data_IF_439788095952
#
_entry.id   IF_439788095952
#
_cell.length_a   1.000
_cell.length_b   1.000
_cell.length_c   1.000
_cell.angle_alpha   90.00
_cell.angle_beta   90.00
_cell.angle_gamma   90.00
#
_symmetry.space_group_name_H-M   'P 1'
#
loop_
_entity.id
_entity.type
_entity.pdbx_description
1 polymer ?
#
# COMPACT_ATOMS: atom_id res chain seq x y z
N UNK A 1 -4.52 -6.63 15.76
CA UNK A 1 -3.45 -5.89 16.29
C UNK A 1 -1.99 -5.71 15.48
N UNK A 2 -1.38 -4.54 15.60
CA UNK A 2 -0.21 -4.45 14.64
C UNK A 2 0.67 -5.75 15.19
N UNK A 3 1.03 -6.43 14.22
CA UNK A 3 2.23 -7.59 14.38
C UNK A 3 3.44 -6.68 15.23
N UNK A 4 3.89 -7.14 16.00
CA UNK A 4 5.06 -6.78 16.70
C UNK A 4 6.35 -6.88 16.09
N UNK A 5 7.35 -6.82 16.01
CA UNK A 5 8.26 -6.86 15.28
C UNK A 5 9.12 -7.30 16.28
N UNK A 6 9.67 -8.70 15.88
CA UNK A 6 10.41 -9.35 16.96
C UNK A 6 12.35 -8.64 17.16
N UNK A 7 12.21 -8.74 18.99
CA UNK A 7 13.22 -8.26 19.44
C UNK A 7 14.45 -8.56 18.76
N UNK A 8 14.97 -9.20 18.21
CA UNK A 8 15.95 -9.88 17.25
C UNK A 8 16.51 -9.40 16.25
N UNK A 9 15.24 -8.85 15.76
CA UNK A 9 15.14 -8.03 14.68
C UNK A 9 15.23 -6.63 14.58
N UNK A 10 14.70 -6.26 15.48
CA UNK A 10 15.00 -4.92 16.26
C UNK A 10 16.65 -4.68 16.75
N UNK A 11 17.31 -5.55 17.65
CA UNK A 11 18.61 -5.47 17.82
C UNK A 11 19.72 -5.60 16.78
N UNK A 12 19.16 -6.08 15.32
CA UNK A 12 19.72 -6.37 14.44
C UNK A 12 19.85 -5.17 13.61
N UNK A 13 18.58 -4.45 13.75
CA UNK A 13 18.39 -3.22 12.70
C UNK A 13 19.47 -2.11 13.28
N UNK A 14 19.43 -2.16 14.62
CA UNK A 14 19.95 -0.65 15.40
C UNK A 14 21.65 -0.92 15.36
N UNK A 15 21.72 -2.41 15.99
CA UNK A 15 23.33 -2.80 15.58
C UNK A 15 23.88 -2.02 13.94
N UNK A 16 23.07 -2.27 12.87
CA UNK A 16 23.39 -2.26 11.69
C UNK A 16 23.78 -0.31 11.20
N UNK A 17 22.50 0.20 12.10
CA UNK A 17 22.03 1.66 11.76
C UNK A 17 22.47 2.78 12.88
N UNK A 18 22.72 2.02 13.68
CA UNK A 18 22.29 3.10 15.45
C UNK A 18 21.23 3.37 15.63
N UNK A 19 20.08 3.23 15.14
CA UNK A 19 18.58 3.51 15.47
C UNK A 19 17.98 2.92 14.71
N UNK A 20 16.26 2.65 15.24
CA UNK A 20 15.00 1.69 15.16
C UNK A 20 14.80 2.38 13.52
N UNK A 21 14.44 3.61 13.90
CA UNK A 21 13.86 4.37 13.08
C UNK A 21 14.73 5.23 11.75
N UNK A 22 13.82 5.09 10.90
CA UNK A 22 15.18 5.66 9.57
C UNK A 22 15.10 7.60 9.55
N UNK A 23 13.59 7.59 9.52
CA UNK A 23 13.14 9.22 9.66
C UNK A 23 12.77 10.01 10.55
N UNK A 24 13.67 11.77 11.17
CA UNK A 24 12.87 11.89 11.75
C UNK A 24 12.14 12.81 11.55
N UNK A 25 12.05 13.35 10.41
CA UNK A 25 11.00 13.72 10.14
C UNK A 25 10.68 13.52 8.57
N UNK A 26 9.05 14.02 7.93
CA UNK A 26 8.51 14.19 6.60
C UNK A 26 8.49 15.17 6.21
N UNK A 27 8.58 15.46 4.82
CA UNK A 27 7.90 16.82 4.10
C UNK A 27 6.65 16.40 3.49
N UNK A 28 5.50 16.79 4.09
CA UNK A 28 4.17 16.69 3.33
C UNK A 28 4.01 16.97 2.04
N UNK A 29 5.02 17.90 1.28
CA UNK A 29 4.60 18.27 0.14
C UNK A 29 5.49 17.43 -1.31
N UNK A 30 6.78 16.61 -0.45
CA UNK A 30 7.12 15.42 -0.95
C UNK A 30 6.75 14.04 -0.50
N UNK A 31 5.96 14.09 0.11
CA UNK A 31 5.19 12.50 0.69
C UNK A 31 3.98 11.98 0.03
N UNK A 32 3.70 11.09 -0.26
CA UNK A 32 2.50 10.56 -0.85
C UNK A 32 1.55 9.22 0.15
N UNK A 33 0.66 9.56 0.30
CA UNK A 33 -0.20 8.12 0.88
C UNK A 33 -0.80 7.20 -0.46
N UNK A 34 -0.04 5.58 -0.49
CA UNK A 34 -0.33 4.95 -1.54
C UNK A 34 -1.47 3.87 -1.12
N UNK A 35 -2.55 3.71 -0.88
CA UNK A 35 -3.70 2.98 -0.48
C UNK A 35 -3.66 1.40 -1.90
N UNK A 36 -3.33 0.79 -1.29
CA UNK A 36 -3.09 -0.50 -2.57
C UNK A 36 -4.08 -1.40 -2.58
N UNK A 37 -4.80 -1.67 -3.21
CA UNK A 37 -5.71 -3.04 -4.10
C UNK A 37 -6.90 -3.07 -2.53
N UNK A 38 -7.39 -1.80 -2.22
CA UNK A 38 -8.82 -1.66 -1.34
C UNK A 38 -9.86 -1.70 -1.74
N UNK A 39 -9.89 -2.95 -2.83
CA UNK A 39 -10.64 -3.21 -3.92
C UNK A 39 -11.97 -4.11 -3.12
N UNK A 40 -13.00 -4.20 -3.40
CA UNK A 40 -14.35 -5.58 -3.25
C UNK A 40 -13.48 -6.36 -3.25
N UNK A 41 -12.93 -7.24 -4.60
CA UNK A 41 -12.13 -8.63 -4.90
C UNK A 41 -11.33 -8.73 -3.00
N UNK A 42 -10.82 -7.81 -2.58
CA UNK A 42 -9.81 -7.97 -0.94
C UNK A 42 -10.88 -7.58 0.17
N UNK A 43 -11.74 -6.88 0.03
CA UNK A 43 -12.29 -6.61 1.16
C UNK A 43 -13.73 -6.87 1.47
N UNK A 44 -14.51 -7.06 0.75
CA UNK A 44 -15.68 -7.40 0.72
C UNK A 44 -16.01 -8.79 0.88
N UNK A 45 -16.80 -9.53 2.06
CA UNK A 45 -17.28 -10.78 2.54
C UNK A 45 -17.66 -11.62 1.71
N UNK A 46 -16.94 -13.03 1.47
CA UNK A 46 -16.91 -14.04 0.73
C UNK A 46 -16.18 -13.73 -0.81
N UNK A 47 -15.60 -12.64 -0.88
CA UNK A 47 -14.90 -12.16 -2.06
C UNK A 47 -13.97 -13.70 -2.71
N UNK A 48 -13.59 -13.78 -3.64
CA UNK A 48 -13.02 -14.69 -4.06
C UNK A 48 -11.34 -15.13 -3.84
N UNK A 49 -11.09 -13.57 -3.45
CA UNK A 49 -9.62 -12.89 -3.25
C UNK A 49 -9.67 -12.44 -1.72
N UNK A 50 -10.83 -12.66 -0.94
CA UNK A 50 -10.79 -11.63 0.61
C UNK A 50 -9.58 -11.72 1.50
N UNK A 51 -9.52 -10.75 1.99
CA UNK A 51 -7.98 -10.96 2.41
C UNK A 51 -9.19 -10.72 4.24
N UNK A 52 -9.10 -11.04 5.17
CA UNK A 52 -9.94 -11.25 6.50
C UNK A 52 -9.68 -10.05 7.24
N UNK A 53 -8.72 -9.63 7.50
CA UNK A 53 -8.05 -8.52 8.12
C UNK A 53 -7.99 -7.34 7.46
N UNK A 54 -8.36 -6.92 5.79
CA UNK A 54 -8.33 -5.62 5.09
C UNK A 54 -9.71 -4.74 5.72
N UNK A 55 -10.91 -5.35 6.38
CA UNK A 55 -11.83 -4.62 6.53
C UNK A 55 -11.38 -4.12 8.08
N UNK A 56 -10.66 -4.61 8.83
CA UNK A 56 -10.36 -4.22 9.58
C UNK A 56 -9.44 -3.14 9.93
N UNK A 57 -9.14 -2.39 8.58
CA UNK A 57 -7.96 -1.40 8.44
C UNK A 57 -8.85 -0.17 7.43
N UNK A 58 -9.96 -0.56 7.20
CA UNK A 58 -10.66 0.54 6.48
C UNK A 58 -10.69 2.38 7.19
N UNK A 59 -11.15 1.99 8.51
CA UNK A 59 -11.70 2.82 9.54
C UNK A 59 -9.90 3.48 9.35
N UNK A 60 -8.97 2.68 9.99
CA UNK A 60 -7.40 3.81 9.95
C UNK A 60 -6.69 4.52 8.80
N UNK A 61 -7.06 3.97 7.71
CA UNK A 61 -6.92 4.12 6.42
C UNK A 61 -7.64 5.40 6.47
N UNK A 62 -9.29 5.66 6.16
CA UNK A 62 -10.06 6.65 6.15
C UNK A 62 -9.18 7.94 7.09
N UNK A 63 -9.19 7.63 8.45
CA UNK A 63 -8.70 8.45 9.48
C UNK A 63 -7.64 9.01 8.99
N UNK A 64 -6.30 8.03 8.47
CA UNK A 64 -4.79 8.84 8.08
C UNK A 64 -5.04 9.63 6.69
N UNK A 65 -6.04 9.15 6.15
CA UNK A 65 -6.30 9.72 4.37
C UNK A 65 -6.79 11.34 4.73
N UNK A 66 -7.76 11.38 5.92
CA UNK A 66 -8.82 12.57 6.29
C UNK A 66 -7.07 13.81 6.73
N UNK A 67 -6.44 13.06 7.96
CA UNK A 67 -5.56 13.87 8.38
C UNK A 67 -4.18 14.20 7.58
N UNK A 68 -3.96 13.26 6.18
CA UNK A 68 -2.82 13.44 5.86
C UNK A 68 -3.40 14.58 4.75
N UNK A 69 -4.95 14.29 4.11
CA UNK A 69 -5.21 15.53 3.10
C UNK A 69 -4.92 17.15 3.36
N UNK A 70 -5.35 17.41 5.47
CA UNK A 70 -5.17 18.80 5.95
C UNK A 70 -3.95 19.39 6.14
N UNK A 71 -3.01 18.34 5.57
CA UNK A 71 -1.13 19.06 5.69
C UNK A 71 -0.74 18.62 4.56
N UNK A 72 -1.66 18.55 2.99
CA UNK A 72 -1.14 18.59 1.95
C UNK A 72 -0.91 17.56 1.51
N UNK A 73 -0.74 16.56 1.82
CA UNK A 73 0.06 14.64 1.52
C UNK A 73 -0.49 14.19 0.57
N UNK A 74 -0.09 13.99 -0.40
CA UNK A 74 -1.00 13.69 -1.98
C UNK A 74 -1.62 12.05 -1.46
N UNK A 75 -3.22 11.97 -1.82
CA UNK A 75 -3.44 10.76 -1.85
C UNK A 75 -3.81 9.87 -3.01
N UNK A 76 -3.28 8.69 -3.30
CA UNK A 76 -2.83 7.82 -4.33
C UNK A 76 -3.52 6.52 -3.60
N UNK A 77 -4.87 6.39 -4.40
CA UNK A 77 -5.65 4.87 -4.77
C UNK A 77 -5.44 4.24 -5.62
N UNK A 78 -4.89 2.73 -5.31
CA UNK A 78 -4.16 1.98 -6.72
C UNK A 78 -4.94 0.91 -6.30
N UNK A 79 -5.35 0.49 -7.81
CA UNK A 79 -5.97 -0.48 -8.07
C UNK A 79 -6.04 -1.86 -8.61
N UNK A 80 -5.66 -2.67 -8.39
CA UNK A 80 -5.14 -4.03 -9.70
C UNK A 80 -6.46 -3.93 -10.30
N UNK A 81 -5.87 -4.06 -11.82
CA UNK A 81 -6.95 -3.81 -13.00
C UNK A 81 -6.15 -4.89 -14.32
N UNK A 82 -6.97 -6.06 -14.73
CA UNK A 82 -6.60 -6.65 -15.59
C UNK A 82 -7.04 -6.68 -17.04
N UNK A 83 -6.72 -7.00 -17.87
CA UNK A 83 -7.41 -6.77 -19.32
C UNK A 83 -8.76 -8.33 -19.22
N UNK A 84 -9.48 -8.63 -19.55
CA UNK A 84 -10.53 -9.46 -19.26
C UNK A 84 -10.13 -10.94 -19.99
N UNK A 85 -9.28 -10.99 -20.74
CA UNK A 85 -8.53 -12.04 -21.39
C UNK A 85 -7.30 -12.53 -20.50
N UNK A 86 -7.05 -11.70 -19.63
CA UNK A 86 -5.40 -12.15 -18.67
C UNK A 86 -4.30 -12.10 -19.85
N UNK A 87 -4.16 -11.33 -21.13
CA UNK A 87 -3.50 -11.27 -21.96
C UNK A 87 -2.11 -10.28 -21.42
N UNK A 88 -2.08 -9.05 -20.44
CA UNK A 88 -1.72 -8.50 -20.21
C UNK A 88 -1.10 -8.84 -18.95
N UNK A 89 -0.69 -10.50 -18.42
CA UNK A 89 -0.09 -10.75 -17.53
C UNK A 89 -0.29 -12.05 -17.62
N UNK A 90 0.07 -12.63 -18.97
CA UNK A 90 0.04 -14.10 -19.41
C UNK A 90 0.84 -15.10 -18.67
N UNK A 91 2.21 -14.62 -17.88
CA UNK A 91 3.07 -15.65 -17.03
C UNK A 91 2.54 -15.56 -15.85
N UNK A 92 1.78 -14.91 -15.14
CA UNK A 92 0.48 -15.04 -14.14
C UNK A 92 -0.64 -16.26 -14.14
N UNK A 93 -1.43 -15.79 -15.46
CA UNK A 93 -2.42 -16.39 -15.77
C UNK A 93 -1.92 -17.97 -15.82
N UNK A 94 -1.51 -18.21 -16.83
CA UNK A 94 -1.27 -19.01 -17.12
C UNK A 94 -0.03 -20.34 -16.58
N UNK A 95 0.48 -19.57 -15.51
CA UNK A 95 1.10 -20.68 -14.47
C UNK A 95 0.75 -20.63 -13.21
N UNK A 96 -0.29 -19.38 -12.42
CA UNK A 96 -0.60 -19.72 -10.97
C UNK A 96 -1.87 -19.98 -11.41
N UNK A 97 -2.74 -19.71 -12.05
CA UNK A 97 -3.75 -19.95 -12.30
C UNK A 97 -4.49 -21.22 -12.81
N UNK A 98 -5.45 -22.17 -12.29
CA UNK A 98 -5.91 -23.38 -12.90
C UNK A 98 -6.63 -23.32 -14.34
N UNK A 99 -6.15 -24.00 -15.53
CA UNK A 99 -6.72 -23.70 -17.07
C UNK A 99 -8.28 -23.73 -16.31
N UNK A 100 -8.82 -24.11 -15.82
CA UNK A 100 -10.47 -24.00 -15.65
C UNK A 100 -11.27 -23.08 -15.17
N UNK A 101 -10.12 -22.29 -14.23
CA UNK A 101 -10.17 -20.99 -13.60
C UNK A 101 -9.87 -19.68 -13.94
N UNK A 102 -9.12 -19.65 -15.37
CA UNK A 102 -8.16 -18.75 -15.94
C UNK A 102 -9.24 -17.48 -16.46
N UNK A 103 -10.42 -17.81 -17.11
CA UNK A 103 -11.32 -16.87 -17.22
C UNK A 103 -12.08 -15.94 -16.24
N UNK A 104 -12.34 -16.93 -15.16
CA UNK A 104 -13.09 -15.61 -14.26
C UNK A 104 -12.26 -15.38 -13.18
N UNK A 105 -11.03 -15.82 -13.63
CA UNK A 105 -9.64 -14.88 -12.45
C UNK A 105 -9.76 -13.87 -13.05
N UNK A 106 -9.52 -13.68 -14.22
CA UNK A 106 -9.43 -12.30 -15.71
C UNK A 106 -10.49 -11.97 -15.26
N UNK A 107 -11.32 -12.09 -15.49
CA UNK A 107 -12.72 -11.26 -15.15
C UNK A 107 -13.06 -10.54 -13.98
N UNK A 108 -12.47 -11.28 -12.63
CA UNK A 108 -12.83 -10.41 -11.70
C UNK A 108 -11.94 -8.79 -11.36
N UNK A 109 -10.77 -9.18 -11.88
CA UNK A 109 -10.21 -7.85 -11.68
C UNK A 109 -10.52 -7.14 -12.91
N UNK A 110 -10.86 -7.72 -13.91
CA UNK A 110 -11.35 -6.64 -15.50
C UNK A 110 -11.85 -5.11 -14.86
N UNK A 111 -11.47 -4.31 -15.77
CA UNK A 111 -12.10 -2.54 -15.85
C UNK A 111 -14.07 -3.23 -15.76
N UNK A 112 -14.37 -2.37 -14.90
CA UNK A 112 -15.72 -2.58 -14.65
C UNK A 112 -16.05 -3.27 -14.04
N UNK A 113 -15.43 -4.37 -13.59
CA UNK A 113 -16.11 -5.43 -13.07
C UNK A 113 -16.93 -4.76 -11.57
N UNK A 114 -17.56 -5.02 -10.64
CA UNK A 114 -17.90 -5.04 -9.02
C UNK A 114 -16.76 -5.14 -8.45
N UNK A 115 -15.90 -6.72 -8.65
CA UNK A 115 -14.52 -7.15 -7.81
C UNK A 115 -13.53 -6.01 -8.18
N UNK A 116 -13.26 -5.23 -9.11
CA UNK A 116 -12.38 -4.22 -9.35
C UNK A 116 -12.40 -3.50 -8.75
N UNK A 117 -13.63 -2.70 -8.30
CA UNK A 117 -14.02 -0.89 -7.67
C UNK A 117 -13.40 -0.95 -6.45
N UNK A 118 -13.19 -0.06 -5.79
CA UNK A 118 -12.62 0.26 -4.53
C UNK A 118 -14.27 0.23 -3.61
N UNK A 119 -13.17 -0.69 -2.35
CA UNK A 119 -14.53 -1.11 -1.14
C UNK A 119 -15.25 0.42 -0.96
N UNK A 120 -16.32 0.49 -0.66
CA UNK A 120 -17.69 1.22 -0.92
C UNK A 120 -17.40 2.26 0.60
N UNK A 121 -16.90 1.23 1.62
CA UNK A 121 -16.52 2.41 2.69
C UNK A 121 -15.33 3.52 3.00
N UNK A 122 -14.31 3.47 1.74
CA UNK A 122 -13.04 4.26 1.69
C UNK A 122 -14.03 5.31 1.43
N UNK A 123 -13.43 6.58 2.16
CA UNK A 123 -13.23 8.09 1.82
C UNK A 123 -12.64 8.58 1.04
N UNK A 124 -13.26 8.53 0.07
CA UNK A 124 -12.23 8.55 -1.42
C UNK A 124 -12.81 9.65 -1.90
N UNK A 125 -11.56 10.79 -1.70
CA UNK A 125 -12.10 12.60 -2.61
C UNK A 125 -12.00 12.48 -3.76
N UNK A 126 -12.44 13.59 -4.56
CA UNK A 126 -12.48 13.87 -5.83
C UNK A 126 -10.86 14.43 -6.07
N UNK A 127 -10.36 15.18 -5.23
CA UNK A 127 -9.39 15.30 -5.24
C UNK A 127 -8.12 14.41 -5.26
N UNK A 128 -8.34 13.31 -4.88
CA UNK A 128 -7.25 12.13 -4.66
C UNK A 128 -7.30 11.49 -5.81
N UNK A 129 -6.02 11.21 -6.59
CA UNK A 129 -5.61 10.25 -7.81
C UNK A 129 -5.84 8.82 -7.54
N UNK A 130 -6.08 8.51 -8.42
CA UNK A 130 -6.66 7.09 -8.83
C UNK A 130 -5.48 6.44 -9.77
N UNK A 131 -4.76 4.98 -9.39
CA UNK A 131 -3.77 4.71 -10.40
C UNK A 131 -4.22 3.08 -10.69
N UNK A 132 -4.25 3.03 -11.84
CA UNK A 132 -4.73 1.26 -11.90
C UNK A 132 -3.10 0.50 -12.29
N UNK A 133 -2.69 -0.72 -11.76
CA UNK A 133 -1.66 -1.49 -12.16
C UNK A 133 -1.98 -2.69 -12.69
N UNK A 134 -1.48 -3.44 -13.32
CA UNK A 134 -1.59 -4.62 -13.35
C UNK A 134 -0.44 -5.61 -12.79
N UNK A 135 0.56 -5.38 -12.02
CA UNK A 135 1.40 -6.18 -11.45
C UNK A 135 1.34 -5.91 -10.38
N UNK A 136 2.28 -7.04 -9.00
CA UNK A 136 2.04 -7.10 -7.78
C UNK A 136 2.13 -5.23 -7.08
N UNK A 137 3.44 -5.10 -7.87
CA UNK A 137 4.26 -3.57 -7.91
C UNK A 137 3.55 -2.76 -8.12
N UNK A 138 3.16 -1.70 -7.56
CA UNK A 138 2.29 -0.24 -8.99
C UNK A 138 3.78 0.45 -9.18
N UNK A 139 4.70 0.36 -8.83
CA UNK A 139 5.76 1.03 -9.73
C UNK A 139 5.96 0.29 -11.27
N UNK A 140 5.46 -1.23 -11.64
CA UNK A 140 5.84 -1.98 -12.57
C UNK A 140 4.55 -1.91 -14.04
N UNK A 141 5.16 -1.31 -14.64
CA UNK A 141 4.13 -1.32 -16.37
C UNK A 141 3.28 -0.08 -16.16
N UNK A 142 3.54 0.45 -14.84
CA UNK A 142 1.90 1.44 -14.67
C UNK A 142 2.56 3.02 -15.08
N UNK A 143 1.17 3.89 -14.40
CA UNK A 143 1.72 5.32 -14.53
C UNK A 143 2.03 6.17 -13.37
N UNK A 144 2.30 5.72 -12.20
CA UNK A 144 2.55 5.90 -11.15
C UNK A 144 3.94 6.47 -10.70
N UNK A 145 5.20 5.94 -11.44
CA UNK A 145 6.11 6.71 -11.48
C UNK A 145 6.22 7.93 -12.01
N UNK A 146 5.52 8.27 -13.20
CA UNK A 146 5.65 9.21 -13.49
C UNK A 146 5.06 10.48 -12.73
N UNK A 147 3.87 10.19 -12.34
CA UNK A 147 2.82 10.92 -11.43
C UNK A 147 3.35 11.36 -10.36
N UNK A 148 4.66 10.32 -9.48
CA UNK A 148 5.19 10.69 -8.27
C UNK A 148 6.16 11.70 -8.63
N UNK A 149 7.09 11.61 -9.95
CA UNK A 149 8.07 12.88 -10.58
C UNK A 149 7.74 13.70 -10.38
N UNK A 150 6.62 13.76 -11.36
CA UNK A 150 5.85 15.26 -11.51
C UNK A 150 5.62 16.18 -10.56
N UNK A 151 5.09 15.75 -9.33
CA UNK A 151 4.67 16.03 -8.63
C UNK A 151 5.95 16.75 -7.49
N UNK A 152 7.14 16.10 -7.33
CA UNK A 152 8.07 16.07 -6.68
C UNK A 152 8.48 15.26 -5.27
N UNK A 153 7.51 13.94 -5.73
CA UNK A 153 7.44 13.25 -4.44
C UNK A 153 8.25 12.39 -4.10
N UNK A 154 9.12 12.24 -3.15
CA UNK A 154 10.19 11.99 -2.97
C UNK A 154 10.31 10.43 -1.50
N UNK A 155 8.86 10.38 -1.49
CA UNK A 155 8.34 9.61 0.29
C UNK A 155 7.19 8.90 0.03
N UNK A 156 7.62 7.56 -0.04
CA UNK A 156 5.79 6.91 0.13
C UNK A 156 5.60 6.55 1.51
N UNK A 157 4.16 6.77 2.06
CA UNK A 157 3.76 5.94 3.17
C UNK A 157 3.05 4.47 2.49
N UNK A 158 2.86 3.71 2.51
CA UNK A 158 2.08 2.51 1.82
C UNK A 158 1.28 1.73 2.92
N UNK A 159 0.12 1.82 2.40
CA UNK A 159 -1.61 1.49 2.99
C UNK A 159 -1.50 0.39 2.08
N UNK A 160 -2.84 -0.47 2.91
CA UNK A 160 -3.68 -1.28 1.77
C UNK A 160 -3.48 -2.96 1.67
N UNK A 161 -3.62 -3.60 1.10
CA UNK A 161 -3.46 -5.45 0.84
C UNK A 161 -2.99 -5.52 -0.66
N UNK A 162 -2.31 -7.61 -0.30
CA UNK A 162 -1.85 -7.78 0.51
C UNK A 162 -0.39 -7.52 0.98
N UNK A 163 0.01 -6.99 2.31
CA UNK A 163 0.79 -6.46 2.63
C UNK A 163 2.09 -7.45 2.37
N UNK A 164 2.01 -8.76 2.31
CA UNK A 164 3.40 -9.62 1.66
C UNK A 164 3.38 -9.86 0.10
N UNK A 165 2.39 -8.93 -0.52
CA UNK A 165 2.49 -9.48 -1.92
C UNK A 165 2.55 -7.75 -2.50
N UNK A 166 1.53 -7.06 -2.83
CA UNK A 166 1.18 -5.59 -3.74
C UNK A 166 2.11 -4.70 -2.92
N UNK A 167 1.82 -4.63 -1.54
CA UNK A 167 2.52 -3.75 -0.59
C UNK A 167 3.95 -3.61 -0.64
N UNK A 168 4.68 -5.02 -0.36
CA UNK A 168 6.02 -5.59 0.05
C UNK A 168 6.50 -5.48 -1.31
N UNK A 169 6.21 -5.88 -2.80
CA UNK A 169 6.50 -5.71 -4.03
C UNK A 169 6.97 -4.25 -4.30
N UNK A 170 5.61 -3.18 -3.85
CA UNK A 170 5.68 -2.06 -4.24
C UNK A 170 6.96 -1.11 -3.39
N UNK A 171 7.46 -1.66 -2.06
CA UNK A 171 7.89 -1.13 -1.11
C UNK A 171 9.43 -1.33 -2.01
N UNK A 172 9.64 -2.73 -2.51
CA UNK A 172 11.34 -2.94 -2.15
C UNK A 172 11.31 -2.37 -3.97
N UNK A 173 9.91 -2.20 -4.79
CA UNK A 173 10.54 -1.54 -6.03
C UNK A 173 11.33 0.02 -5.76
N UNK A 174 10.35 0.63 -4.48
CA UNK A 174 10.14 2.39 -4.41
C UNK A 174 11.63 2.32 -3.70
N UNK A 175 11.94 1.25 -2.52
CA UNK A 175 13.32 1.37 -2.04
C UNK A 175 14.51 1.66 -3.21
N UNK A 176 14.18 0.75 -4.01
CA UNK A 176 15.18 0.48 -5.64
C UNK A 176 15.35 1.50 -6.53
N UNK A 177 14.48 2.71 -6.46
CA UNK A 177 14.24 3.46 -7.33
C UNK A 177 14.57 5.31 -5.88
N UNK A 178 14.99 5.08 -5.18
CA UNK A 178 15.57 5.80 -4.31
C UNK A 178 14.36 6.56 -3.60
N UNK A 179 12.90 5.93 -3.51
CA UNK A 179 12.28 6.50 -2.68
C UNK A 179 12.32 6.05 -1.11
N UNK A 180 11.70 7.19 -0.14
CA UNK A 180 11.98 6.82 1.00
C UNK A 180 10.72 6.31 1.51
N UNK A 181 10.77 4.73 2.33
CA UNK A 181 9.49 4.01 1.82
C UNK A 181 9.11 4.02 3.65
N UNK A 182 8.37 4.06 3.75
CA UNK A 182 7.79 3.93 5.23
C UNK A 182 6.27 2.92 5.17
N UNK A 183 6.40 1.84 5.62
CA UNK A 183 5.13 0.57 5.33
C UNK A 183 4.22 1.03 6.97
N UNK A 184 2.87 0.58 6.64
CA UNK A 184 2.37 1.53 7.34
C UNK A 184 1.61 0.10 8.50
N UNK A 185 1.83 -0.22 9.63
CA UNK A 185 1.90 -1.93 10.42
C UNK A 185 0.07 -1.85 10.63
N UNK A 186 -0.44 -0.50 10.62
CA UNK A 186 -1.41 -0.71 11.30
C UNK A 186 -2.95 -0.41 10.31
N UNK A 187 -2.35 -0.22 9.03
CA UNK A 187 -2.84 0.49 7.67
C UNK A 187 -2.73 -0.57 6.68
N UNK A 188 -2.39 -2.04 6.82
CA UNK A 188 -1.36 -2.70 5.79
C UNK A 188 -2.05 -4.14 6.65
N UNK A 189 -3.45 -5.45 5.64
CA UNK A 189 -2.82 -6.04 5.96
C UNK A 189 -2.82 -7.91 5.36
N UNK A 190 -2.44 -8.69 5.49
CA UNK A 190 -2.14 -9.99 4.99
C UNK A 190 -3.12 -11.24 5.20
N UNK A 191 -2.93 -12.18 5.07
CA UNK A 191 -3.80 -13.47 5.24
C UNK A 191 -3.56 -14.06 6.51
N UNK A 192 -2.46 -13.77 6.83
CA UNK A 192 -2.20 -13.98 8.56
C UNK A 192 -0.98 -13.01 9.30
N UNK A 193 -1.13 -13.26 10.73
CA UNK A 193 -0.10 -12.51 11.18
C UNK A 193 1.40 -13.15 11.41
N UNK A 194 1.21 -13.96 10.65
CA UNK A 194 2.70 -14.49 10.58
C UNK A 194 3.28 -14.02 9.27
N UNK A 195 2.76 -13.80 8.19
CA UNK A 195 2.89 -13.13 6.82
C UNK A 195 3.11 -11.79 7.03
N UNK A 196 2.12 -11.15 8.09
CA UNK A 196 1.88 -9.94 7.96
C UNK A 196 3.33 -9.28 8.52
N UNK A 197 3.93 -10.22 10.02
CA UNK A 197 5.04 -9.92 10.83
C UNK A 197 6.32 -10.11 10.04
N UNK A 198 6.43 -11.27 8.99
CA UNK A 198 7.59 -11.68 8.45
C UNK A 198 7.68 -10.47 7.22
N UNK A 199 6.75 -9.83 6.78
CA UNK A 199 7.16 -8.92 5.42
C UNK A 199 7.51 -7.63 6.15
N UNK A 200 6.79 -7.00 7.72
CA UNK A 200 7.16 -5.73 8.42
C UNK A 200 8.66 -5.52 9.13
N UNK A 201 8.81 -7.34 9.12
CA UNK A 201 10.23 -7.72 9.31
C UNK A 201 11.51 -7.54 8.19
N UNK A 202 11.05 -7.54 7.22
CA UNK A 202 11.67 -7.88 5.61
C UNK A 202 11.76 -5.72 5.85
N UNK A 203 10.82 -5.26 5.95
CA UNK A 203 10.80 -3.98 4.97
C UNK A 203 11.83 -3.43 6.34
N UNK A 204 11.56 -3.31 7.80
CA UNK A 204 12.48 -2.54 8.61
C UNK A 204 14.14 -3.14 8.39
N UNK A 205 14.09 -4.01 7.66
CA UNK A 205 15.44 -4.43 7.71
C UNK A 205 16.29 -4.02 6.14
N UNK A 206 15.46 -3.58 5.24
CA UNK A 206 16.53 -3.66 4.16
C UNK A 206 15.87 -2.71 2.88
N UNK A 207 14.26 -2.29 3.49
CA UNK A 207 13.56 -1.63 2.34
C UNK A 207 12.90 -0.56 2.57
N UNK A 208 12.88 0.01 3.99
CA UNK A 208 12.15 1.08 4.27
C UNK A 208 12.42 1.24 6.06
N UNK A 209 11.07 1.81 6.13
CA UNK A 209 10.76 2.29 8.00
C UNK A 209 9.54 1.31 8.11
N UNK A 210 9.23 0.84 8.86
CA UNK A 210 7.42 0.54 9.28
C UNK A 210 7.42 1.33 10.56
N UNK A 211 6.26 2.34 10.52
CA UNK A 211 5.65 3.13 11.62
C UNK A 211 4.19 2.49 11.74
N UNK A 212 3.47 3.24 12.82
CA UNK A 212 2.03 3.07 12.76
C UNK A 212 1.63 4.63 11.82
N UNK A 213 0.28 4.27 11.78
CA UNK A 213 -0.28 5.57 11.16
C UNK A 213 -0.08 6.98 11.88
N UNK A 214 -0.10 6.72 13.62
CA UNK A 214 0.12 7.94 14.65
C UNK A 214 1.84 8.42 14.44
N UNK A 215 2.51 7.67 14.72
CA UNK A 215 3.83 7.47 14.12
C UNK A 215 4.25 8.84 13.27
N UNK A 216 3.71 7.93 11.97
CA UNK A 216 4.32 8.73 10.58
C UNK A 216 3.64 10.07 10.40
N UNK A 217 1.99 10.26 11.19
CA UNK A 217 1.52 11.45 11.65
C UNK A 217 2.30 12.47 12.30
N UNK A 218 2.61 11.81 13.47
CA UNK A 218 3.66 12.71 14.37
C UNK A 218 5.04 13.65 13.55
N UNK A 219 5.55 12.47 12.82
CA UNK A 219 6.73 13.36 11.67
C UNK A 219 6.62 14.09 10.66
N UNK A 220 5.01 14.81 10.47
CA UNK A 220 4.53 15.10 9.22
C UNK A 220 4.57 16.80 10.38
N UNK A 221 4.66 17.81 9.35
CA UNK A 221 4.36 18.80 10.17
C UNK A 221 2.88 19.31 10.15
N UNK A 222 2.56 19.60 11.71
CA UNK A 222 0.86 19.93 11.55
C UNK A 222 0.58 20.86 10.79
N UNK A 223 -0.60 20.84 10.03
CA UNK A 223 -1.16 21.86 8.73
C UNK A 223 -1.23 23.43 9.39
N UNK A 224 -0.60 24.54 8.76
CA UNK A 224 -1.34 25.61 9.25
C UNK A 224 -2.82 25.56 9.76
N UNK A 225 -3.66 25.99 11.05
CA UNK A 225 -4.69 26.59 10.95
C UNK A 225 -4.84 27.36 10.18
N UNK A 226 -5.75 27.34 9.47
CA UNK A 226 -6.25 28.42 8.79
C UNK A 226 -6.83 29.52 9.91
N UNK A 227 -6.44 30.59 10.28
CA UNK A 227 -7.28 31.45 11.46
C UNK A 227 -7.88 31.80 10.45
N UNK A 228 -9.57 32.11 11.22
CA UNK A 228 -10.57 32.70 10.92
C UNK A 228 -9.90 34.17 11.06
#
# INVERSE_FOLDING_TARGET
>A
MASEIRKEIVDRVVARRGKLHLFDSLDAKKTALLVIDMQNAFVAPGSPLEVPGARAIVAPINRLAAELRKRGVTIIWISHQNAKDGRDWSGFFDSFIAPGRRADAAAALSAGSELQKLFPELAVEKSDLRVAKNRYSALIKGSLENELRQRGIDTLLIAGTKTNVCCECTARDAMMLDYKVVMLSDCTAALSDDEQRATLENVIQQFGDVLTSDEALALLPRGRKMGL
#
